data_IF_879408588428
#
_entry.id   IF_879408588428
#
_cell.length_a   1.000
_cell.length_b   1.000
_cell.length_c   1.000
_cell.angle_alpha   90.00
_cell.angle_beta   90.00
_cell.angle_gamma   90.00
#
_symmetry.space_group_name_H-M   'P 1'
#
loop_
_entity.id
_entity.type
_entity.pdbx_description
1 polymer ?
#
# COMPACT_ATOMS: atom_id res chain seq x y z
N UNK A 1 -13.75 5.67 13.37
CA UNK A 1 -13.79 5.55 12.01
C UNK A 1 -13.19 6.47 10.94
N UNK A 2 -12.65 5.69 10.13
CA UNK A 2 -11.94 6.83 9.07
C UNK A 2 -12.74 6.15 7.37
N UNK A 3 -14.43 6.27 7.46
CA UNK A 3 -14.64 5.32 6.78
C UNK A 3 -14.12 5.70 4.46
N UNK A 4 -12.95 6.77 4.47
CA UNK A 4 -12.27 6.60 3.44
C UNK A 4 -11.35 5.87 3.47
N UNK A 5 -10.46 5.31 4.76
CA UNK A 5 -9.21 4.33 4.55
C UNK A 5 -9.59 3.02 3.52
N UNK A 6 -11.30 2.99 4.57
CA UNK A 6 -11.49 1.41 3.88
C UNK A 6 -12.36 0.83 2.49
N UNK A 7 -13.13 2.40 1.97
CA UNK A 7 -12.98 2.70 1.16
C UNK A 7 -11.84 2.44 0.14
N UNK A 8 -11.04 3.41 -0.18
CA UNK A 8 -9.48 3.48 -1.04
C UNK A 8 -8.86 2.03 -0.86
N UNK A 9 -8.89 1.81 0.20
CA UNK A 9 -8.67 -0.07 0.33
C UNK A 9 -8.81 -0.99 -0.65
N UNK A 10 -10.52 -1.02 -0.51
CA UNK A 10 -11.17 -2.00 -1.17
C UNK A 10 -10.98 -1.79 -2.52
N UNK A 11 -11.28 -0.23 -2.67
CA UNK A 11 -11.36 0.30 -4.42
C UNK A 11 -9.61 -0.31 -5.13
N UNK A 12 -8.96 0.16 -4.45
CA UNK A 12 -7.54 -0.75 -5.01
C UNK A 12 -7.13 -1.76 -5.38
N UNK A 13 -7.91 -2.58 -4.11
CA UNK A 13 -7.99 -4.45 -4.43
C UNK A 13 -8.80 -4.70 -5.79
N UNK A 14 -9.72 -4.24 -6.15
CA UNK A 14 -11.13 -4.46 -6.97
C UNK A 14 -10.69 -3.64 -8.62
N UNK A 15 -9.58 -2.73 -8.44
CA UNK A 15 -9.30 -2.23 -9.24
C UNK A 15 -8.09 -2.87 -10.28
N UNK A 16 -7.29 -3.70 -9.39
CA UNK A 16 -6.67 -4.57 -9.85
C UNK A 16 -6.81 -5.98 -10.00
N UNK A 17 -8.53 -6.22 -9.77
CA UNK A 17 -8.81 -7.44 -9.75
C UNK A 17 -8.70 -8.78 -8.79
N UNK A 18 -8.21 -8.04 -7.77
CA UNK A 18 -8.19 -8.91 -6.46
C UNK A 18 -9.14 -9.30 -5.85
N UNK A 19 -9.50 -11.00 -6.13
CA UNK A 19 -10.61 -11.06 -4.78
C UNK A 19 -10.45 -11.51 -3.28
N UNK A 20 -11.34 -10.81 -2.83
CA UNK A 20 -10.78 -10.87 -1.01
C UNK A 20 -11.93 -11.88 -0.48
N UNK A 21 -11.75 -13.24 -0.13
CA UNK A 21 -12.15 -14.65 0.38
C UNK A 21 -12.71 -14.11 1.80
N UNK A 22 -11.76 -12.92 2.72
CA UNK A 22 -12.24 -12.99 4.37
C UNK A 22 -11.71 -11.67 4.46
N UNK A 23 -12.16 -10.85 5.36
CA UNK A 23 -11.81 -9.29 5.65
C UNK A 23 -12.35 -9.61 7.74
N UNK A 24 -11.07 -8.63 8.51
CA UNK A 24 -11.00 -8.81 9.51
C UNK A 24 -10.61 -7.22 9.83
N UNK A 25 -11.30 -6.82 10.53
CA UNK A 25 -10.84 -5.18 10.78
C UNK A 25 -10.93 -5.03 12.51
N UNK A 26 -10.18 -3.68 12.73
CA UNK A 26 -9.95 -3.23 14.42
C UNK A 26 -9.85 -1.93 13.80
N UNK A 27 -10.01 -1.19 15.03
CA UNK A 27 -9.76 0.38 14.88
C UNK A 27 -8.97 0.94 13.91
N UNK A 28 -7.80 0.05 14.15
CA UNK A 28 -6.26 0.62 13.45
C UNK A 28 -5.80 -0.16 12.45
N UNK A 29 -6.32 -1.20 12.25
CA UNK A 29 -6.01 -2.29 11.12
C UNK A 29 -7.50 -3.10 10.27
N UNK A 30 -6.61 -3.07 8.84
CA UNK A 30 -7.72 -3.88 8.14
C UNK A 30 -6.62 -4.96 7.57
N UNK A 31 -7.62 -6.34 7.36
CA UNK A 31 -6.41 -7.58 7.19
C UNK A 31 -7.41 -7.93 6.06
N UNK A 32 -7.15 -8.88 5.59
CA UNK A 32 -8.04 -9.38 3.91
C UNK A 32 -7.07 -10.59 3.89
N UNK A 33 -7.93 -11.77 3.10
CA UNK A 33 -7.44 -13.06 2.77
C UNK A 33 -7.44 -13.32 1.22
N UNK A 34 -6.55 -13.17 0.59
CA UNK A 34 -6.82 -13.28 -1.25
C UNK A 34 -6.17 -14.44 -1.36
N UNK A 35 -5.90 -14.86 -2.74
CA UNK A 35 -5.12 -15.88 -3.19
C UNK A 35 -3.77 -15.57 -3.36
N UNK A 36 -2.76 -16.73 -2.73
CA UNK A 36 -1.20 -16.30 -3.23
C UNK A 36 -0.56 -16.00 -4.67
N UNK A 37 -1.45 -16.54 -5.74
CA UNK A 37 -1.29 -15.70 -6.86
C UNK A 37 -1.64 -14.22 -7.14
N UNK A 38 -2.35 -13.86 -5.89
CA UNK A 38 -2.84 -11.89 -6.04
C UNK A 38 -2.04 -11.51 -5.26
N UNK A 39 -1.44 -12.22 -4.43
CA UNK A 39 -0.57 -11.26 -3.61
C UNK A 39 0.19 -10.17 -3.63
N UNK A 40 1.32 -10.24 -4.43
CA UNK A 40 2.03 -9.21 -5.06
C UNK A 40 1.28 -8.09 -5.71
N UNK A 41 0.02 -8.69 -6.48
CA UNK A 41 -0.41 -7.30 -7.37
C UNK A 41 -0.85 -6.37 -5.94
N UNK A 42 -2.13 -7.52 -4.98
CA UNK A 42 -2.82 -6.60 -4.17
C UNK A 42 -1.84 -6.04 -2.98
N UNK A 43 -0.49 -6.35 -2.84
CA UNK A 43 0.44 -5.47 -2.11
C UNK A 43 0.86 -4.25 -2.98
N UNK A 44 1.26 -4.50 -4.52
CA UNK A 44 1.27 -3.09 -4.85
C UNK A 44 0.53 -2.22 -4.90
N UNK A 45 -0.53 -2.53 -5.45
CA UNK A 45 -1.84 -1.92 -5.20
C UNK A 45 -2.11 -0.79 -4.06
N UNK A 46 -2.43 -1.73 -2.89
CA UNK A 46 -2.19 -0.73 -1.42
C UNK A 46 -0.81 -0.34 -1.19
N UNK A 47 0.03 -0.57 -1.61
CA UNK A 47 1.29 0.31 -1.23
C UNK A 47 0.65 1.85 -2.27
N UNK A 48 0.91 1.46 -3.50
CA UNK A 48 0.22 2.82 -4.71
C UNK A 48 -0.42 3.34 -4.34
N UNK A 49 -1.85 2.99 -3.50
CA UNK A 49 -3.21 3.29 -3.19
C UNK A 49 -2.89 3.96 -2.23
N UNK A 50 -1.95 3.90 -1.06
CA UNK A 50 -1.34 4.59 0.49
C UNK A 50 -0.65 5.64 0.12
N UNK A 51 0.23 5.77 -0.94
CA UNK A 51 1.78 6.08 -1.26
C UNK A 51 2.77 5.84 -0.48
N UNK A 52 2.65 4.67 0.02
CA UNK A 52 3.75 3.77 0.69
C UNK A 52 4.87 3.18 0.43
N UNK A 53 6.01 3.65 -0.22
CA UNK A 53 7.02 3.16 -0.64
C UNK A 53 8.07 4.36 -1.35
N UNK A 54 7.53 5.34 -1.34
CA UNK A 54 8.50 6.88 -1.41
C UNK A 54 9.63 6.97 0.02
N UNK A 55 10.52 6.38 0.12
CA UNK A 55 11.52 6.92 1.02
C UNK A 55 12.47 7.18 -0.42
N UNK A 56 12.16 8.13 -1.49
CA UNK A 56 12.72 8.78 -1.95
C UNK A 56 14.01 10.16 -1.00
N UNK A 57 14.35 9.47 0.28
CA UNK A 57 15.44 10.51 0.32
C UNK A 57 16.50 10.24 -0.49
N UNK A 58 16.76 10.89 -1.73
CA UNK A 58 18.18 10.97 -2.44
C UNK A 58 18.34 11.89 -1.80
N UNK A 59 19.74 11.49 -0.75
CA UNK A 59 20.75 12.60 -0.25
C UNK A 59 21.51 12.82 -1.13
N UNK A 60 21.51 14.01 -1.77
CA UNK A 60 22.38 14.44 -2.79
C UNK A 60 23.31 15.05 -1.78
N UNK A 61 24.42 14.22 -1.94
CA UNK A 61 25.72 14.73 -1.42
C UNK A 61 26.48 16.07 -2.02
N UNK A 62 26.35 16.74 -1.64
CA UNK A 62 26.86 18.47 -2.01
C UNK A 62 28.29 18.45 -1.66
N UNK A 63 29.25 17.10 -1.92
CA UNK A 63 30.55 17.14 -1.84
C UNK A 63 31.45 18.35 -2.17
N UNK A 64 31.20 19.24 -1.09
CA UNK A 64 32.05 21.09 -1.45
C UNK A 64 33.48 20.08 -1.56
N UNK A 65 33.84 20.63 -2.95
CA UNK A 65 35.64 20.53 -3.45
C UNK A 65 36.36 20.94 -2.51
N UNK A 66 36.88 19.76 -1.93
CA UNK A 66 38.08 20.30 -1.21
C UNK A 66 39.23 21.45 -1.44
N UNK A 67 39.44 22.50 -0.77
CA UNK A 67 41.06 23.08 -1.10
C UNK A 67 41.71 22.84 0.34
#
# INVERSE_FOLDING_TARGET
SHPGVSARFFDALADCGVNIEMISTSEIRISVICRDTDLDVAVRAVHSAFELGDEETTAVVYGGTGR
#
